data_IF_392580597535
#
_entry.id   IF_392580597535
#
_cell.length_a   1.000
_cell.length_b   1.000
_cell.length_c   1.000
_cell.angle_alpha   90.00
_cell.angle_beta   90.00
_cell.angle_gamma   90.00
#
_symmetry.space_group_name_H-M   'P 1'
#
loop_
_entity.id
_entity.type
_entity.pdbx_description
1 polymer ?
#
# COMPACT_ATOMS: atom_id res chain seq x y z
N UNK A 1 -10.12 14.42 4.77
CA UNK A 1 -11.06 13.28 4.95
C UNK A 1 -10.09 12.45 6.12
N UNK A 2 -10.84 11.46 7.52
CA UNK A 2 -9.61 11.34 7.84
C UNK A 2 -9.46 9.74 7.88
N UNK A 3 -8.66 9.17 8.43
CA UNK A 3 -7.79 8.09 7.35
C UNK A 3 -8.83 6.64 7.80
N UNK A 4 -9.38 7.41 8.75
CA UNK A 4 -9.97 5.69 9.32
C UNK A 4 -11.42 5.75 8.89
N UNK A 5 -12.05 6.98 8.93
CA UNK A 5 -13.26 6.71 7.57
C UNK A 5 -12.89 6.09 6.19
N UNK A 6 -11.51 6.22 5.47
CA UNK A 6 -11.03 5.47 4.09
C UNK A 6 -11.56 4.06 4.45
N UNK A 7 -10.33 3.59 6.01
CA UNK A 7 -10.30 1.80 6.46
C UNK A 7 -12.13 1.09 6.21
N UNK A 8 -12.88 2.40 6.74
CA UNK A 8 -14.13 1.71 6.81
C UNK A 8 -14.77 1.47 5.56
N UNK A 9 -14.72 2.40 4.88
CA UNK A 9 -15.51 2.67 3.52
C UNK A 9 -15.08 1.55 2.45
N UNK A 10 -13.10 1.16 2.29
CA UNK A 10 -13.36 0.03 1.69
C UNK A 10 -13.75 -0.97 2.37
N UNK A 11 -13.55 -1.34 3.64
CA UNK A 11 -14.59 -2.55 4.24
C UNK A 11 -15.62 -2.51 4.36
N UNK A 12 -16.47 -1.98 4.07
CA UNK A 12 -17.99 -1.68 3.43
C UNK A 12 -18.12 -2.25 2.02
N UNK A 13 -17.14 -1.45 1.10
CA UNK A 13 -17.41 -1.84 -0.10
C UNK A 13 -16.99 -3.64 -0.17
N UNK A 14 -15.68 -4.01 -0.10
CA UNK A 14 -16.11 -5.02 0.43
C UNK A 14 -16.59 -6.26 0.35
N UNK A 15 -17.06 -5.61 1.55
CA UNK A 15 -18.90 -6.71 2.68
C UNK A 15 -20.09 -6.91 1.58
N UNK A 16 -19.89 -5.55 0.78
CA UNK A 16 -21.45 -5.26 0.11
C UNK A 16 -20.96 -6.64 -1.51
N UNK A 17 -19.90 -6.29 -2.34
CA UNK A 17 -19.58 -7.06 -3.36
C UNK A 17 -19.71 -8.61 -2.92
N UNK A 18 -18.67 -8.97 -1.69
CA UNK A 18 -19.08 -10.32 -1.38
C UNK A 18 -20.22 -10.77 -1.01
N UNK A 19 -21.25 -9.96 -0.27
CA UNK A 19 -22.22 -9.96 -0.43
C UNK A 19 -23.43 -10.05 -1.70
N UNK A 20 -22.96 -9.74 -2.78
CA UNK A 20 -23.73 -9.72 -3.99
C UNK A 20 -23.23 -10.95 -4.62
N UNK A 21 -22.48 -11.43 -4.29
CA UNK A 21 -21.45 -12.38 -5.20
C UNK A 21 -20.51 -11.63 -6.11
N UNK A 22 -20.12 -10.66 -6.24
CA UNK A 22 -19.49 -9.88 -7.53
C UNK A 22 -17.74 -10.69 -7.68
N UNK A 23 -17.75 -10.64 -8.98
CA UNK A 23 -16.68 -11.42 -9.63
C UNK A 23 -15.53 -11.02 -9.41
N UNK A 24 -14.73 -11.17 -9.30
CA UNK A 24 -12.79 -10.49 -9.36
C UNK A 24 -13.64 -9.06 -10.77
N UNK A 25 -13.76 -9.47 -12.00
CA UNK A 25 -13.30 -8.50 -13.29
C UNK A 25 -14.82 -7.91 -12.74
N UNK A 26 -15.79 -7.61 -12.40
CA UNK A 26 -16.85 -7.16 -11.89
C UNK A 26 -16.51 -6.04 -10.57
N UNK A 27 -15.96 -6.61 -9.82
CA UNK A 27 -15.71 -5.92 -8.68
C UNK A 27 -14.66 -4.49 -8.89
N UNK A 28 -14.61 -3.75 -7.56
CA UNK A 28 -13.69 -1.91 -7.91
C UNK A 28 -12.24 -2.39 -7.81
N UNK A 29 -11.85 -3.68 -7.79
CA UNK A 29 -10.49 -3.87 -7.91
C UNK A 29 -9.85 -4.02 -9.16
N UNK A 30 -11.25 -4.43 -10.11
CA UNK A 30 -10.87 -4.60 -11.48
C UNK A 30 -10.31 -3.08 -12.69
N UNK A 31 -10.74 -1.91 -11.44
CA UNK A 31 -10.18 -0.39 -11.69
C UNK A 31 -8.63 -0.52 -12.00
N UNK A 32 -7.66 -1.22 -11.21
CA UNK A 32 -6.13 -0.99 -10.73
C UNK A 32 -5.68 -2.36 -10.97
N UNK A 33 -6.38 -3.25 -12.16
CA UNK A 33 -5.52 -4.71 -13.00
C UNK A 33 -4.42 -4.01 -13.28
N UNK A 34 -4.34 -2.90 -13.60
CA UNK A 34 -2.37 -2.93 -14.31
C UNK A 34 -1.77 -2.07 -13.34
N UNK A 35 -2.15 -1.98 -12.13
CA UNK A 35 -1.28 -1.66 -10.97
C UNK A 35 -0.60 -3.04 -10.41
N UNK A 36 0.23 -3.42 -10.04
CA UNK A 36 1.05 -4.06 -8.64
C UNK A 36 1.35 -3.65 -7.49
N UNK A 37 1.24 -2.58 -7.34
CA UNK A 37 1.38 -1.50 -6.44
C UNK A 37 -0.07 -1.20 -5.31
N UNK A 38 0.22 -1.45 -3.97
CA UNK A 38 -0.37 -0.84 -3.01
C UNK A 38 -0.11 0.26 -2.20
N UNK A 39 -0.79 0.97 -1.58
CA UNK A 39 0.14 1.76 -0.38
C UNK A 39 -0.36 1.13 1.05
N UNK A 40 0.80 1.57 1.74
CA UNK A 40 0.28 1.44 2.75
C UNK A 40 0.84 2.13 4.24
N UNK A 41 -0.31 2.88 4.92
CA UNK A 41 -0.15 3.88 5.25
C UNK A 41 -0.41 3.59 7.22
N UNK A 42 -0.26 4.56 7.81
CA UNK A 42 0.18 4.52 8.92
C UNK A 42 0.78 3.42 10.12
N UNK A 43 1.62 3.01 9.00
CA UNK A 43 2.99 2.05 9.78
C UNK A 43 3.45 3.04 11.16
N UNK A 44 3.70 2.24 12.43
CA UNK A 44 4.69 2.65 13.35
C UNK A 44 6.04 3.45 12.74
N UNK A 45 6.27 4.12 13.22
CA UNK A 45 7.77 5.09 13.15
C UNK A 45 8.87 4.20 13.33
N UNK A 46 8.78 3.22 14.26
CA UNK A 46 9.84 2.05 14.98
C UNK A 46 9.87 0.83 14.58
N UNK A 47 9.20 0.57 13.02
CA UNK A 47 9.23 0.06 11.79
C UNK A 47 10.38 0.33 10.73
N UNK A 48 10.94 -0.88 10.56
CA UNK A 48 11.77 -0.53 9.64
C UNK A 48 11.75 -1.27 8.24
N UNK A 49 12.51 -1.18 7.11
CA UNK A 49 12.41 -2.04 5.34
C UNK A 49 12.33 -3.44 6.22
N UNK A 50 13.54 -3.82 7.12
CA UNK A 50 13.29 -5.16 7.11
C UNK A 50 12.27 -5.83 7.67
N UNK A 51 12.20 -5.02 8.53
CA UNK A 51 10.28 -5.47 9.01
C UNK A 51 9.49 -6.02 8.33
N UNK A 52 9.39 -5.01 7.68
CA UNK A 52 8.18 -5.12 6.16
C UNK A 52 8.66 -5.17 4.82
N UNK A 53 9.38 -5.99 3.89
CA UNK A 53 9.94 -6.11 2.95
C UNK A 53 9.07 -5.08 1.75
N UNK A 54 9.67 -4.12 1.93
CA UNK A 54 8.94 -3.20 1.30
C UNK A 54 9.29 -1.40 1.24
N UNK A 55 9.39 -0.82 -0.05
CA UNK A 55 9.96 0.47 -0.06
C UNK A 55 9.45 2.07 1.12
N UNK A 56 10.13 2.23 2.01
CA UNK A 56 9.58 3.15 2.80
C UNK A 56 9.40 4.66 1.96
N UNK A 57 8.39 5.07 2.19
CA UNK A 57 8.80 6.91 1.59
C UNK A 57 9.13 7.58 3.18
N UNK A 58 10.46 7.80 3.07
CA UNK A 58 11.43 8.48 3.90
C UNK A 58 11.53 9.42 3.29
N UNK A 59 11.57 10.88 4.85
CA UNK A 59 12.42 12.03 4.74
C UNK A 59 13.61 12.17 4.02
N UNK A 60 14.04 13.26 2.78
CA UNK A 60 14.91 13.72 2.52
C UNK A 60 16.35 14.16 3.41
N UNK A 61 15.57 15.18 4.54
CA UNK A 61 16.48 15.59 5.35
C UNK A 61 17.14 15.05 6.56
N UNK A 62 15.70 13.95 6.99
CA UNK A 62 16.17 13.64 8.55
C UNK A 62 16.42 11.73 8.13
N UNK A 63 16.25 11.04 7.12
CA UNK A 63 16.23 9.47 6.67
C UNK A 63 14.94 8.98 7.21
N UNK A 64 13.94 9.35 8.20
CA UNK A 64 12.72 9.02 8.80
C UNK A 64 11.47 8.61 8.05
N UNK A 65 11.14 7.34 8.48
CA UNK A 65 10.32 7.21 8.30
C UNK A 65 8.64 7.90 8.10
N UNK A 66 8.25 7.96 6.89
CA UNK A 66 7.07 8.93 6.84
C UNK A 66 5.79 8.27 7.41
N UNK A 67 5.96 7.22 7.66
CA UNK A 67 4.23 5.82 8.59
C UNK A 67 3.75 5.68 7.43
N UNK A 68 4.59 5.71 6.09
CA UNK A 68 3.54 5.34 4.82
C UNK A 68 4.95 4.56 3.84
N UNK A 69 4.34 3.34 3.26
CA UNK A 69 5.27 2.99 1.70
C UNK A 69 4.14 2.02 0.86
N UNK A 70 5.29 1.75 -0.39
CA UNK A 70 4.44 1.36 -1.11
C UNK A 70 4.77 -0.07 -1.57
N UNK A 71 4.00 -0.97 -1.52
CA UNK A 71 4.20 -2.43 -1.71
C UNK A 71 4.23 -2.93 -3.58
N UNK A 72 5.29 -3.55 -4.12
CA UNK A 72 5.29 -4.23 -5.06
C UNK A 72 4.63 -5.32 -4.70
N UNK A 73 3.58 -6.29 -5.16
CA UNK A 73 3.68 -7.49 -5.28
C UNK A 73 4.03 -8.06 -6.80
N UNK A 74 3.91 -9.51 -7.11
CA UNK A 74 4.16 -10.04 -8.23
C UNK A 74 3.00 -10.10 -8.71
N UNK A 75 1.79 -10.45 -8.45
CA UNK A 75 0.75 -9.83 -9.20
C UNK A 75 -0.77 -9.71 -8.87
N UNK A 76 -1.91 -9.05 -9.32
CA UNK A 76 -2.89 -8.25 -9.67
C UNK A 76 -3.41 -8.32 -8.26
N UNK A 77 -3.58 -10.81 -8.26
CA UNK A 77 -4.09 -11.00 -6.86
C UNK A 77 -3.79 -10.79 -5.35
N UNK A 78 -2.51 -10.40 -5.74
CA UNK A 78 -2.03 -10.65 -4.53
C UNK A 78 -2.51 -9.21 -3.80
N UNK A 79 -2.51 -7.86 -5.08
CA UNK A 79 -2.89 -6.96 -4.69
C UNK A 79 -3.60 -6.48 -4.19
N UNK A 80 -5.18 -7.02 -4.26
CA UNK A 80 -6.25 -7.52 -4.12
C UNK A 80 -6.66 -8.30 -2.48
N UNK A 81 -5.84 -9.44 -2.46
CA UNK A 81 -5.68 -10.15 -1.25
C UNK A 81 -5.05 -9.38 0.10
N UNK A 82 -4.28 -8.54 -0.34
CA UNK A 82 -3.52 -7.66 0.65
C UNK A 82 -4.68 -6.04 1.06
N UNK A 83 -5.60 -5.43 0.18
CA UNK A 83 -6.56 -4.60 0.25
C UNK A 83 -7.31 -5.33 1.44
N UNK A 84 -7.78 -6.51 0.77
CA UNK A 84 -8.68 -6.83 1.36
C UNK A 84 -9.31 -7.65 2.63
N UNK A 85 -7.74 -7.96 3.13
CA UNK A 85 -7.14 -8.67 4.69
C UNK A 85 -6.48 -8.30 5.23
N UNK A 86 -5.85 -6.91 4.87
CA UNK A 86 -5.06 -6.37 5.86
C UNK A 86 -5.10 -4.70 5.90
N UNK A 87 -5.87 -4.24 4.91
CA UNK A 87 -6.46 -2.95 5.15
C UNK A 87 -7.73 -2.76 6.79
N UNK A 88 -7.02 -1.79 7.77
CA UNK A 88 -7.84 -1.82 8.79
C UNK A 88 -7.24 -2.87 9.79
N UNK A 89 -5.86 -3.78 9.72
CA UNK A 89 -5.11 -4.50 10.48
C UNK A 89 -4.76 -3.68 11.89
N UNK A 90 -4.26 -4.13 12.92
CA UNK A 90 -3.38 -3.37 14.00
C UNK A 90 -2.11 -3.84 13.87
N UNK A 91 -1.03 -2.97 13.48
CA UNK A 91 0.48 -3.43 13.99
C UNK A 91 0.72 -2.13 15.01
N UNK A 92 1.55 -2.85 16.17
CA UNK A 92 1.57 -2.05 17.09
C UNK A 92 0.82 -1.41 17.66
N UNK A 93 -0.13 -1.46 17.80
CA UNK A 93 -1.57 -0.81 18.50
C UNK A 93 -2.03 0.42 17.50
N UNK A 94 -1.42 0.44 16.01
CA UNK A 94 -1.67 1.27 15.12
C UNK A 94 -3.07 0.64 13.77
N UNK A 95 -3.83 1.59 13.49
CA UNK A 95 -4.72 0.65 12.38
C UNK A 95 -3.78 1.12 10.86
N UNK A 96 -3.31 0.41 10.71
CA UNK A 96 -2.80 0.43 9.05
C UNK A 96 -3.98 0.51 7.73
N UNK A 97 -3.50 1.41 7.00
CA UNK A 97 -4.63 1.63 5.84
C UNK A 97 -3.99 1.14 4.99
N UNK A 98 -4.54 0.11 3.95
CA UNK A 98 -4.35 -0.43 2.45
C UNK A 98 -4.54 -0.05 1.91
N UNK A 99 -4.57 0.07 0.42
CA UNK A 99 -4.98 0.30 -0.97
C UNK A 99 -4.39 0.48 -2.25
N UNK A 100 -5.72 0.27 -2.78
CA UNK A 100 -4.60 -0.06 -4.31
C UNK A 100 -3.93 1.85 -5.11
N UNK A 101 -3.23 1.61 -5.46
CA UNK A 101 -2.54 2.65 -6.02
C UNK A 101 -2.50 2.60 -8.01
N UNK A 102 -2.98 3.33 -8.88
CA UNK A 102 -3.23 3.49 -10.13
C UNK A 102 -2.24 3.78 -10.45
N UNK A 103 -1.08 4.69 -10.29
CA UNK A 103 0.13 5.03 -11.01
C UNK A 103 1.37 5.47 -9.65
N UNK A 104 1.85 4.46 -9.57
CA UNK A 104 3.21 4.65 -8.80
C UNK A 104 3.99 3.84 -9.38
N UNK A 105 4.77 4.98 -9.59
CA UNK A 105 6.37 4.99 -10.25
C UNK A 105 7.36 4.71 -9.26
N UNK A 106 8.37 3.42 -9.09
CA UNK A 106 9.41 3.98 -8.40
C UNK A 106 10.02 4.60 -8.87
N UNK A 107 10.27 5.89 -7.72
CA UNK A 107 11.40 6.46 -8.24
C UNK A 107 12.61 5.51 -8.50
N UNK A 108 13.54 5.74 -9.43
CA UNK A 108 14.67 4.89 -9.33
C UNK A 108 15.92 5.87 -8.58
N UNK A 109 15.83 5.25 -7.54
CA UNK A 109 17.10 6.04 -7.23
C UNK A 109 18.13 5.91 -7.85
N UNK A 110 18.61 7.57 -8.82
CA UNK A 110 20.04 7.11 -9.55
C UNK A 110 21.03 6.70 -7.84
N UNK A 111 21.40 5.43 -8.39
CA UNK A 111 22.11 5.26 -7.47
C UNK A 111 23.88 6.11 -7.34
N UNK A 112 23.34 7.16 -6.08
CA UNK A 112 24.38 8.35 -6.12
C UNK A 112 25.68 7.74 -6.63
N UNK A 113 26.29 6.41 -6.46
CA UNK A 113 27.43 6.17 -6.78
C UNK A 113 28.37 6.59 -8.31
N UNK A 114 26.85 6.70 -9.48
CA UNK A 114 26.98 6.66 -11.05
C UNK A 114 27.03 7.53 -11.49
N UNK A 115 26.67 9.16 -10.61
CA UNK A 115 26.95 10.74 -10.90
C UNK A 115 28.16 11.32 -10.59
N UNK A 116 28.87 10.46 -9.42
CA UNK A 116 30.12 11.28 -9.15
C UNK A 116 30.86 10.36 -10.20
N UNK A 117 31.08 9.89 -11.07
CA UNK A 117 31.97 9.15 -12.21
C UNK A 117 31.84 9.35 -13.44
N UNK A 118 31.07 10.28 -13.24
CA UNK A 118 30.95 11.12 -15.06
C UNK A 118 31.50 12.42 -15.07
#
# INVERSE_FOLDING_TARGET
MNPLTLVKRIQNINSKEAALGISEEASWHAKYKDSAYVYVGGIPFDLTEGDLLAVFAQDKGTGKSKGFAFVAYEDQRSTTLAVDNLNGAQILGRIIRVDHVTRYKKKEEEDEETEQRK
#
